data_IF_124943374967
#
_entry.id   IF_124943374967
#
_cell.length_a   1.000
_cell.length_b   1.000
_cell.length_c   1.000
_cell.angle_alpha   90.00
_cell.angle_beta   90.00
_cell.angle_gamma   90.00
#
_symmetry.space_group_name_H-M   'P 1'
#
loop_
_entity.id
_entity.type
_entity.pdbx_description
1 polymer ?
#
# COMPACT_ATOMS: atom_id res chain seq x y z
N UNK A 1 -35.68 -24.75 -7.55
CA UNK A 1 -34.87 -23.90 -7.58
C UNK A 1 -33.60 -23.93 -7.32
N UNK A 2 -32.62 -23.78 -8.24
CA UNK A 2 -31.32 -24.34 -7.62
C UNK A 2 -30.58 -23.02 -6.93
N UNK A 3 -29.78 -23.31 -5.63
CA UNK A 3 -29.37 -22.63 -4.86
C UNK A 3 -28.49 -21.57 -5.43
N UNK A 4 -28.23 -20.59 -5.73
CA UNK A 4 -26.70 -19.83 -6.31
C UNK A 4 -26.05 -19.74 -5.91
N UNK A 5 -24.79 -20.55 -6.16
CA UNK A 5 -23.73 -21.05 -5.11
C UNK A 5 -23.25 -20.04 -4.82
N UNK A 6 -22.91 -19.17 -3.50
CA UNK A 6 -22.68 -17.86 -3.50
C UNK A 6 -20.57 -18.02 -3.40
N UNK A 7 -20.38 -17.55 -4.58
CA UNK A 7 -18.89 -17.50 -4.97
C UNK A 7 -18.04 -16.78 -3.69
N UNK A 8 -16.58 -17.34 -3.55
CA UNK A 8 -16.46 -16.47 -2.00
C UNK A 8 -15.19 -15.70 -2.81
N UNK A 9 -15.30 -14.18 -2.22
CA UNK A 9 -14.58 -13.53 -3.08
C UNK A 9 -13.28 -13.62 -2.56
N UNK A 10 -12.70 -14.74 -1.96
CA UNK A 10 -11.58 -15.26 -1.88
C UNK A 10 -11.21 -15.38 -3.59
N UNK A 11 -11.78 -16.91 -3.96
CA UNK A 11 -11.85 -17.13 -5.25
C UNK A 11 -11.72 -16.12 -6.81
N UNK A 12 -12.64 -15.33 -6.29
CA UNK A 12 -12.51 -14.10 -7.50
C UNK A 12 -10.85 -13.26 -7.32
N UNK A 13 -10.53 -13.06 -5.96
CA UNK A 13 -9.41 -12.47 -6.42
C UNK A 13 -7.87 -12.98 -6.84
N UNK A 14 -8.01 -14.34 -6.18
CA UNK A 14 -7.40 -15.75 -7.02
C UNK A 14 -7.07 -15.32 -8.87
N UNK A 15 -8.44 -15.20 -8.85
CA UNK A 15 -8.61 -15.71 -10.61
C UNK A 15 -8.38 -14.08 -10.98
N UNK A 16 -8.38 -13.03 -10.52
CA UNK A 16 -8.01 -11.37 -10.65
C UNK A 16 -6.58 -11.69 -10.59
N UNK A 17 -6.04 -12.02 -9.60
CA UNK A 17 -4.41 -12.17 -9.47
C UNK A 17 -3.58 -13.05 -10.46
N UNK A 18 -4.39 -14.10 -11.31
CA UNK A 18 -3.95 -14.74 -11.73
C UNK A 18 -3.88 -14.30 -13.47
N UNK A 19 -4.85 -13.94 -13.92
CA UNK A 19 -5.37 -12.93 -14.90
C UNK A 19 -3.80 -11.78 -15.35
N UNK A 20 -4.04 -10.87 -14.08
CA UNK A 20 -2.83 -10.16 -13.98
C UNK A 20 -1.50 -10.69 -14.12
N UNK A 21 -1.14 -11.29 -13.49
CA UNK A 21 0.37 -11.84 -13.36
C UNK A 21 0.81 -12.48 -15.02
N UNK A 22 -0.93 -13.42 -15.64
CA UNK A 22 -0.22 -14.23 -16.73
C UNK A 22 -0.46 -12.93 -17.92
N UNK A 23 -1.60 -12.45 -18.02
CA UNK A 23 -1.77 -11.57 -19.01
C UNK A 23 -1.66 -9.74 -18.76
N UNK A 24 -1.12 -9.32 -17.62
CA UNK A 24 -1.31 -8.07 -17.28
C UNK A 24 -2.30 -7.63 -16.84
N UNK A 25 -2.44 -6.16 -16.07
CA UNK A 25 -3.20 -5.85 -15.57
C UNK A 25 -4.72 -5.15 -17.13
N UNK A 26 -4.31 -5.11 -18.15
CA UNK A 26 -5.58 -4.40 -18.95
C UNK A 26 -6.02 -5.65 -19.54
N UNK A 27 -5.51 -6.81 -19.18
CA UNK A 27 -6.51 -7.78 -19.37
C UNK A 27 -7.31 -8.06 -18.15
N UNK A 28 -7.34 -7.52 -17.17
CA UNK A 28 -8.96 -7.39 -15.96
C UNK A 28 -9.74 -6.91 -16.49
N UNK A 29 -10.66 -7.52 -16.68
CA UNK A 29 -12.06 -6.95 -16.77
C UNK A 29 -13.13 -7.69 -16.02
N UNK A 30 -14.17 -7.28 -15.70
CA UNK A 30 -15.39 -8.27 -15.00
C UNK A 30 -15.70 -9.23 -15.92
N UNK A 31 -15.62 -9.38 -17.11
CA UNK A 31 -15.88 -10.61 -17.96
C UNK A 31 -15.07 -11.57 -18.31
N UNK A 32 -13.75 -11.32 -18.11
CA UNK A 32 -12.71 -12.08 -18.28
C UNK A 32 -12.76 -12.78 -16.89
N UNK A 33 -13.01 -11.78 -15.92
CA UNK A 33 -13.15 -12.71 -14.44
C UNK A 33 -14.46 -13.74 -14.41
N UNK A 34 -15.15 -13.13 -14.95
CA UNK A 34 -16.18 -14.08 -15.12
C UNK A 34 -15.94 -15.15 -16.06
N UNK A 35 -15.35 -15.39 -17.02
CA UNK A 35 -14.95 -16.30 -17.84
C UNK A 35 -14.45 -17.28 -16.94
N UNK A 36 -13.38 -16.75 -16.20
CA UNK A 36 -11.79 -17.24 -15.63
C UNK A 36 -12.65 -18.57 -14.22
N UNK A 37 -13.69 -17.79 -14.00
CA UNK A 37 -14.14 -18.24 -12.55
C UNK A 37 -15.33 -19.61 -12.83
N UNK A 38 -15.60 -19.20 -13.97
CA UNK A 38 -17.25 -20.03 -15.20
C UNK A 38 -18.12 -19.71 -14.06
N UNK A 39 -18.54 -18.35 -14.38
CA UNK A 39 -19.82 -17.81 -13.70
C UNK A 39 -20.36 -16.61 -14.41
N UNK A 40 -21.77 -15.98 -14.40
CA UNK A 40 -21.94 -14.62 -14.78
C UNK A 40 -21.37 -13.85 -15.21
N UNK A 41 -21.01 -12.41 -15.46
CA UNK A 41 -20.98 -11.59 -15.24
C UNK A 41 -21.62 -10.49 -13.92
N UNK A 42 -23.30 -11.00 -14.03
CA UNK A 42 -23.77 -10.32 -12.43
C UNK A 42 -23.25 -11.14 -11.31
N UNK A 43 -22.82 -12.51 -11.30
CA UNK A 43 -22.26 -12.98 -10.68
C UNK A 43 -21.45 -12.42 -9.86
N UNK A 44 -20.08 -12.20 -10.58
CA UNK A 44 -18.95 -11.00 -10.12
C UNK A 44 -19.20 -9.89 -9.65
N UNK A 45 -19.85 -8.78 -10.31
CA UNK A 45 -20.50 -7.69 -9.95
C UNK A 45 -21.21 -7.62 -8.80
N UNK A 46 -21.79 -9.00 -7.70
CA UNK A 46 -22.56 -8.95 -6.99
C UNK A 46 -21.22 -9.11 -5.97
N UNK A 47 -19.87 -9.41 -6.30
CA UNK A 47 -19.00 -8.86 -4.78
C UNK A 47 -18.23 -7.96 -5.28
N UNK A 48 -18.12 -7.41 -6.44
CA UNK A 48 -17.28 -6.08 -7.04
C UNK A 48 -18.00 -5.89 -7.89
N UNK A 49 -18.92 -4.74 -7.87
CA UNK A 49 -19.52 -3.87 -8.60
C UNK A 49 -19.11 -3.28 -9.97
N UNK A 50 -17.40 -2.96 -9.49
CA UNK A 50 -16.72 -2.23 -11.11
C UNK A 50 -15.93 -3.11 -10.70
N UNK A 51 -14.74 -2.83 -11.71
CA UNK A 51 -13.38 -2.51 -11.70
C UNK A 51 -12.31 -2.25 -10.65
N UNK A 52 -12.95 -0.99 -10.81
CA UNK A 52 -12.01 -0.34 -9.60
C UNK A 52 -12.34 -1.08 -8.19
N UNK A 53 -13.28 -1.42 -7.88
CA UNK A 53 -13.86 -2.27 -6.72
C UNK A 53 -12.72 -3.65 -6.47
N UNK A 54 -12.90 -4.14 -7.67
CA UNK A 54 -12.17 -5.34 -7.57
C UNK A 54 -10.32 -5.06 -7.28
N UNK A 55 -9.81 -3.71 -8.34
CA UNK A 55 -8.76 -3.17 -7.80
C UNK A 55 -8.45 -3.09 -6.64
N UNK A 56 -9.32 -1.94 -5.69
CA UNK A 56 -9.07 -1.73 -4.40
C UNK A 56 -8.81 -2.75 -3.62
N UNK A 57 -9.47 -4.13 -3.99
CA UNK A 57 -9.80 -5.24 -2.88
C UNK A 57 -8.42 -6.49 -3.12
N UNK A 58 -8.14 -6.01 -4.80
CA UNK A 58 -6.76 -6.37 -4.72
C UNK A 58 -5.23 -5.61 -3.64
N UNK A 59 -5.49 -4.40 -3.95
CA UNK A 59 -4.44 -3.37 -3.13
C UNK A 59 -4.93 -3.92 -1.87
N UNK A 60 -6.22 -3.84 -1.10
CA UNK A 60 -6.26 -4.32 0.02
C UNK A 60 -5.25 -5.52 0.77
N UNK A 61 -5.88 -7.03 -0.08
CA UNK A 61 -5.18 -8.35 0.04
C UNK A 61 -3.84 -8.03 -0.20
N UNK A 62 -2.95 -7.21 -0.37
CA UNK A 62 -1.82 -7.05 -0.78
C UNK A 62 -1.08 -6.09 0.13
N UNK A 63 -1.94 -5.53 0.23
CA UNK A 63 -1.62 -4.19 1.68
C UNK A 63 -1.45 -4.57 2.94
N UNK A 64 -2.24 -5.71 2.94
CA UNK A 64 -2.35 -6.04 4.62
C UNK A 64 -1.07 -6.49 4.98
N UNK A 65 0.02 -7.09 5.00
CA UNK A 65 1.11 -7.20 5.61
C UNK A 65 1.60 -5.35 6.23
N UNK A 66 1.78 -4.61 5.30
CA UNK A 66 1.97 -3.61 5.30
C UNK A 66 0.80 -2.56 6.31
N UNK A 67 -0.15 -2.88 6.18
CA UNK A 67 -1.39 -1.89 6.86
C UNK A 67 -1.57 -2.81 8.50
N UNK A 68 -0.94 -4.02 8.72
CA UNK A 68 -0.83 -4.37 9.45
C UNK A 68 -0.03 -3.81 10.46
N UNK A 69 1.97 -3.91 9.97
CA UNK A 69 2.93 -2.80 10.67
C UNK A 69 2.32 -2.22 10.70
N UNK A 70 1.65 -1.00 9.96
CA UNK A 70 1.96 0.47 9.98
C UNK A 70 0.54 0.47 11.05
N UNK A 71 -0.26 0.08 11.50
CA UNK A 71 -1.22 0.08 12.17
C UNK A 71 -1.05 0.06 13.54
N UNK A 72 0.11 -1.27 13.73
CA UNK A 72 0.81 -1.65 14.92
C UNK A 72 1.63 -0.21 15.99
N UNK A 73 2.43 -0.03 14.87
CA UNK A 73 3.73 1.30 14.88
C UNK A 73 2.80 2.53 15.54
N UNK A 74 1.60 3.24 14.13
CA UNK A 74 1.22 4.46 14.28
C UNK A 74 0.05 4.74 15.11
N UNK A 75 -0.71 3.31 15.86
CA UNK A 75 -2.16 3.24 16.41
C UNK A 75 -3.02 3.80 15.39
N UNK A 76 -4.48 4.17 16.01
CA UNK A 76 -5.35 4.77 15.09
C UNK A 76 -5.26 6.03 14.85
N UNK A 77 -4.59 6.97 15.53
CA UNK A 77 -4.93 8.61 15.50
C UNK A 77 -3.42 9.23 15.09
N UNK A 78 -2.53 8.89 14.81
CA UNK A 78 -0.96 8.88 14.72
C UNK A 78 -0.84 10.52 14.71
N UNK A 79 0.25 10.84 15.42
CA UNK A 79 0.76 12.29 15.29
C UNK A 79 1.41 12.56 13.66
N UNK A 80 1.90 13.22 12.53
CA UNK A 80 1.92 13.25 11.64
C UNK A 80 3.31 12.51 11.47
N UNK A 81 4.24 12.79 12.23
CA UNK A 81 5.73 12.31 12.47
C UNK A 81 5.87 11.31 12.43
N UNK A 82 5.21 10.28 13.76
CA UNK A 82 4.94 8.86 13.92
C UNK A 82 4.11 8.83 12.50
N UNK A 83 3.34 8.86 11.75
CA UNK A 83 2.49 8.16 10.65
C UNK A 83 3.85 7.84 9.42
N UNK A 84 4.71 9.14 9.31
CA UNK A 84 5.75 9.08 8.31
C UNK A 84 6.74 8.00 8.86
N UNK A 85 7.19 7.92 9.86
CA UNK A 85 8.18 6.93 10.92
C UNK A 85 7.25 5.37 10.59
N UNK A 86 6.06 5.12 10.92
CA UNK A 86 5.11 3.86 10.73
C UNK A 86 5.49 3.79 9.27
N UNK A 87 4.98 4.35 8.80
CA UNK A 87 4.70 4.76 6.85
C UNK A 87 6.53 3.83 6.37
N UNK A 88 7.39 4.46 6.85
CA UNK A 88 9.22 4.06 6.58
C UNK A 88 9.09 2.42 6.65
N UNK A 89 9.07 1.87 8.29
CA UNK A 89 8.77 0.86 9.32
C UNK A 89 8.12 -0.01 8.32
N UNK A 90 6.75 -0.21 8.21
CA UNK A 90 6.15 -0.73 7.34
C UNK A 90 6.00 -1.17 6.12
N UNK A 91 6.65 -0.30 5.13
CA UNK A 91 7.32 -0.52 3.59
C UNK A 91 8.83 -1.39 4.26
N UNK A 92 9.55 -1.28 4.97
CA UNK A 92 10.75 -1.83 5.29
C UNK A 92 10.24 -3.65 5.40
N UNK A 93 9.60 -3.54 6.40
CA UNK A 93 8.73 -4.96 7.09
C UNK A 93 7.83 -5.42 6.32
N UNK A 94 6.96 -5.16 4.81
CA UNK A 94 5.95 -5.89 4.21
C UNK A 94 6.55 -7.15 3.62
N UNK A 95 5.98 -8.05 3.71
CA UNK A 95 5.90 -8.99 2.33
C UNK A 95 6.07 -8.63 1.17
N UNK A 96 7.47 -9.45 0.69
CA UNK A 96 7.96 -9.08 -0.42
C UNK A 96 6.73 -9.38 -1.56
N UNK A 97 6.74 -10.76 -1.34
CA UNK A 97 6.02 -11.52 -2.55
C UNK A 97 4.20 -10.16 -3.11
N UNK A 98 4.20 -10.58 -1.81
CA UNK A 98 2.71 -8.84 -1.88
C UNK A 98 2.88 -7.94 -2.79
N UNK A 99 4.14 -7.21 -1.69
CA UNK A 99 4.63 -5.82 -2.06
C UNK A 99 5.13 -5.59 -3.75
N UNK A 100 5.75 -6.84 -4.48
CA UNK A 100 5.88 -7.06 -5.48
C UNK A 100 4.83 -7.05 -6.94
N UNK A 101 3.82 -7.82 -6.17
CA UNK A 101 2.53 -7.70 -7.06
C UNK A 101 1.75 -6.32 -6.68
N UNK A 102 1.51 -6.03 -5.70
CA UNK A 102 1.25 -4.36 -5.80
C UNK A 102 1.65 -3.54 -6.21
N UNK A 103 3.21 -3.62 -6.72
CA UNK A 103 3.77 -3.08 -7.73
C UNK A 103 3.89 -3.02 -9.03
N UNK A 104 3.31 -4.25 -9.29
CA UNK A 104 3.43 -4.87 -10.49
C UNK A 104 2.33 -4.34 -11.39
N UNK A 105 0.95 -4.09 -10.10
CA UNK A 105 -0.50 -3.67 -10.85
C UNK A 105 -0.40 -2.13 -10.79
N UNK A 106 0.25 -1.57 -9.67
CA UNK A 106 0.46 0.08 -9.55
C UNK A 106 1.15 0.51 -10.95
N UNK A 107 2.36 0.19 -11.39
CA UNK A 107 3.08 0.07 -12.78
C UNK A 107 1.90 -0.32 -13.73
N UNK A 108 0.89 -1.43 -13.82
CA UNK A 108 0.35 -1.53 -14.96
C UNK A 108 -1.20 -0.17 -15.10
N UNK A 109 -1.62 0.25 -13.99
CA UNK A 109 -2.24 1.39 -13.49
C UNK A 109 -1.96 2.68 -14.25
N UNK A 110 -0.75 2.96 -14.07
CA UNK A 110 -0.08 4.19 -14.19
C UNK A 110 -0.75 4.79 -15.48
N UNK A 111 -1.17 3.80 -16.47
CA UNK A 111 -1.38 3.84 -17.85
C UNK A 111 -3.24 4.46 -18.06
N UNK A 112 -3.61 4.21 -16.93
CA UNK A 112 -4.98 4.49 -16.63
C UNK A 112 -5.13 5.60 -15.53
N UNK A 113 -5.11 6.91 -15.78
CA UNK A 113 -5.32 8.03 -14.49
C UNK A 113 -6.68 7.67 -13.50
N UNK A 114 -7.63 7.42 -14.08
CA UNK A 114 -8.55 7.20 -13.22
C UNK A 114 -8.74 6.14 -12.61
N UNK A 115 -7.72 5.47 -12.59
CA UNK A 115 -7.86 3.77 -11.08
C UNK A 115 -6.70 4.46 -10.50
N UNK A 116 -5.85 5.65 -10.89
CA UNK A 116 -4.98 6.13 -9.62
C UNK A 116 -5.49 7.11 -8.57
N UNK A 117 -6.95 7.24 -8.35
CA UNK A 117 -7.22 8.12 -7.30
C UNK A 117 -7.41 7.43 -6.17
N UNK A 118 -7.58 6.69 -5.86
CA UNK A 118 -8.05 6.10 -4.52
C UNK A 118 -6.10 5.85 -3.99
N UNK A 119 -5.17 5.56 -4.48
CA UNK A 119 -3.98 5.47 -4.40
C UNK A 119 -3.28 7.28 -4.46
N UNK A 120 -3.93 8.14 -5.19
CA UNK A 120 -3.18 9.41 -4.53
C UNK A 120 -3.83 10.20 -3.18
N UNK A 121 -5.26 8.83 -3.17
CA UNK A 121 -5.72 10.10 -1.52
C UNK A 121 -5.41 8.74 -0.85
N UNK A 122 -4.59 7.57 -0.55
CA UNK A 122 -3.72 7.37 0.53
C UNK A 122 -2.48 7.60 0.87
N UNK A 123 -1.79 8.15 -0.06
CA UNK A 123 -0.24 8.83 -0.51
C UNK A 123 -0.64 10.67 0.27
N UNK A 124 -1.45 10.97 -0.24
CA UNK A 124 -2.25 12.55 1.00
C UNK A 124 -2.17 12.44 2.08
N UNK A 125 -2.71 10.98 2.56
CA UNK A 125 -2.94 10.55 3.62
C UNK A 125 -1.98 10.14 4.82
N UNK A 126 -0.82 10.24 4.35
CA UNK A 126 0.15 9.42 5.02
C UNK A 126 1.10 10.35 5.31
N UNK A 127 1.00 11.63 4.62
CA UNK A 127 1.69 13.25 4.91
C UNK A 127 0.66 14.18 5.10
N UNK A 128 -0.66 13.53 5.62
CA UNK A 128 -1.32 14.91 6.47
C UNK A 128 -1.13 15.69 7.48
N UNK A 129 -1.35 16.50 7.31
CA UNK A 129 -0.93 17.21 8.66
C UNK A 129 0.40 17.31 8.82
N UNK A 130 1.44 17.22 8.21
CA UNK A 130 2.45 17.85 8.46
C UNK A 130 3.19 18.63 8.11
N UNK A 131 3.58 19.23 9.19
CA UNK A 131 4.18 21.14 8.72
C UNK A 131 5.48 21.18 8.31
N UNK A 132 5.30 21.44 7.21
CA UNK A 132 6.41 21.42 5.77
C UNK A 132 6.99 22.48 6.01
N UNK A 133 7.00 23.71 6.86
CA UNK A 133 7.77 25.02 7.38
C UNK A 133 8.73 24.43 7.95
N UNK A 134 8.53 23.53 9.35
CA UNK A 134 9.55 23.21 10.32
C UNK A 134 10.56 22.19 9.63
N UNK A 135 11.91 21.76 9.74
CA UNK A 135 13.06 21.45 9.85
C UNK A 135 12.62 19.68 9.73
N UNK A 136 11.78 19.93 10.90
CA UNK A 136 11.42 18.47 11.24
C UNK A 136 9.81 18.02 10.14
N UNK A 137 9.34 18.44 9.59
CA UNK A 137 8.46 18.29 8.73
C UNK A 137 9.25 18.14 7.25
N UNK A 138 10.03 18.98 7.21
CA UNK A 138 11.17 19.00 5.92
C UNK A 138 11.52 17.32 5.79
N UNK A 139 12.64 17.24 6.92
CA UNK A 139 13.43 15.65 7.16
C UNK A 139 12.24 14.73 6.76
N UNK A 140 10.96 14.23 7.74
CA UNK A 140 10.08 13.66 7.32
C UNK A 140 9.79 13.55 6.14
N UNK A 141 9.28 14.37 5.15
CA UNK A 141 8.70 14.25 4.17
C UNK A 141 9.89 13.91 2.91
N UNK A 142 11.00 14.21 3.16
CA UNK A 142 12.60 13.91 2.55
C UNK A 142 12.59 12.45 2.72
N UNK A 143 12.67 11.90 3.73
CA UNK A 143 12.38 10.88 4.24
C UNK A 143 11.44 9.32 3.44
N UNK A 144 10.40 10.07 3.50
CA UNK A 144 9.09 9.38 2.96
C UNK A 144 9.16 9.15 1.26
N UNK A 145 9.75 10.58 0.84
CA UNK A 145 10.05 10.41 -0.65
C UNK A 145 11.10 9.61 -0.62
N UNK A 146 12.09 9.22 0.03
CA UNK A 146 13.37 8.06 -0.31
C UNK A 146 13.12 7.38 0.02
N UNK A 147 11.79 6.62 1.08
CA UNK A 147 11.49 5.06 1.28
C UNK A 147 10.52 4.82 -0.20
N UNK A 148 9.98 6.16 -0.53
CA UNK A 148 9.04 5.66 -1.55
C UNK A 148 10.03 5.74 -3.17
N UNK A 149 10.65 6.29 -3.33
CA UNK A 149 11.91 5.86 -4.24
C UNK A 149 12.79 5.14 -4.55
N UNK A 150 13.27 4.05 -2.96
CA UNK A 150 13.70 2.73 -2.72
C UNK A 150 12.74 2.05 -3.39
N UNK A 151 11.64 2.35 -2.67
CA UNK A 151 10.08 0.99 -3.12
C UNK A 151 9.97 1.21 -4.69
N UNK A 152 9.66 1.88 -5.70
CA UNK A 152 10.30 2.09 -6.55
C UNK A 152 11.04 1.42 -7.84
N UNK A 153 12.26 2.04 -6.93
CA UNK A 153 13.69 1.47 -7.94
C UNK A 153 13.84 -0.37 -8.04
N UNK A 154 13.79 -0.64 -6.46
CA UNK A 154 13.22 -2.33 -6.13
C UNK A 154 12.38 -3.18 -7.00
N UNK A 155 11.19 -2.28 -6.63
CA UNK A 155 9.69 -3.30 -6.66
C UNK A 155 9.41 -3.26 -8.64
N UNK A 156 9.89 -1.74 -9.04
CA UNK A 156 9.63 -1.70 -10.67
C UNK A 156 10.95 -2.37 -11.56
N UNK A 157 11.73 -3.10 -10.76
CA UNK A 157 12.93 -3.56 -11.61
C UNK A 157 14.02 -2.34 -12.09
N UNK A 158 13.87 -1.14 -11.42
CA UNK A 158 14.67 -0.23 -11.89
C UNK A 158 16.21 -0.29 -10.91
N UNK A 159 16.48 -0.84 -10.07
CA UNK A 159 17.61 -1.17 -9.91
C UNK A 159 17.43 -2.79 -8.98
N UNK A 160 18.79 -3.32 -9.21
CA UNK A 160 18.84 -4.62 -8.09
C UNK A 160 19.11 -4.27 -6.61
N UNK A 161 18.52 -4.08 -5.92
CA UNK A 161 18.04 -3.93 -4.58
C UNK A 161 18.33 -4.89 -4.14
N UNK A 162 19.25 -5.71 -3.48
CA UNK A 162 19.07 -7.15 -2.66
C UNK A 162 18.33 -6.76 -0.98
N UNK A 163 18.00 -7.92 -0.15
CA UNK A 163 17.36 -8.18 0.80
C UNK A 163 18.40 -6.77 1.97
N UNK A 164 19.19 -7.53 2.00
CA UNK A 164 20.69 -6.59 3.19
C UNK A 164 20.68 -4.91 2.56
N UNK A 165 20.76 -5.08 1.31
CA UNK A 165 21.07 -3.21 0.88
C UNK A 165 19.60 -2.90 1.43
N UNK A 166 18.34 -3.50 1.18
CA UNK A 166 17.09 -2.96 1.05
C UNK A 166 17.16 -2.62 2.75
N UNK A 167 17.38 -3.27 3.61
CA UNK A 167 17.74 -3.23 5.30
C UNK A 167 18.45 -1.79 5.49
N UNK A 168 19.05 -1.82 4.87
CA UNK A 168 20.05 -0.85 5.09
C UNK A 168 20.00 0.54 4.36
N UNK A 169 19.48 0.87 3.22
CA UNK A 169 19.18 1.81 2.77
C UNK A 169 17.80 2.48 3.95
N UNK A 170 16.93 1.05 4.58
CA UNK A 170 15.60 1.63 5.73
C UNK A 170 16.51 2.07 6.66
N UNK A 171 17.69 1.92 7.00
CA UNK A 171 18.01 1.77 8.50
C UNK A 171 18.67 3.42 8.00
N UNK A 172 19.39 4.13 6.95
CA UNK A 172 19.92 4.87 6.95
C UNK A 172 18.43 6.19 7.13
N UNK A 173 17.32 5.71 6.54
CA UNK A 173 16.37 6.85 6.22
C UNK A 173 15.36 7.14 7.35
N UNK A 174 15.76 6.13 7.79
CA UNK A 174 15.03 6.02 9.66
C UNK A 174 16.20 6.62 10.92
N UNK A 175 17.04 6.82 10.37
CA UNK A 175 18.17 7.03 10.84
C UNK A 175 18.41 8.75 10.70
N UNK A 176 17.80 9.19 9.21
CA UNK A 176 17.87 10.40 9.61
C UNK A 176 16.44 11.34 9.44
N UNK A 177 15.22 10.45 10.08
CA UNK A 177 14.33 11.02 10.93
C UNK A 177 14.49 11.97 11.84
N UNK A 178 13.58 12.99 12.55
CA UNK A 178 13.87 13.49 13.37
C UNK A 178 14.13 12.44 14.80
N UNK A 179 14.94 12.82 15.98
CA UNK A 179 14.23 11.89 17.28
C UNK A 179 13.42 11.76 17.66
N UNK A 180 12.46 10.85 18.12
CA UNK A 180 10.81 11.00 18.86
C UNK A 180 11.09 11.88 20.02
N UNK A 181 10.61 13.10 19.91
CA UNK A 181 10.63 13.84 21.16
C UNK A 181 9.47 12.89 22.13
N UNK A 182 10.03 12.51 22.82
CA UNK A 182 9.51 12.19 24.34
C UNK A 182 8.87 13.34 24.60
N UNK A 183 7.44 12.92 24.59
CA UNK A 183 6.54 13.65 25.63
C UNK A 183 6.93 13.19 26.97
N UNK A 184 7.79 13.23 27.33
CA UNK A 184 7.81 13.46 29.19
C UNK A 184 8.80 14.44 29.65
N UNK A 185 8.08 15.50 30.20
CA UNK A 185 8.35 16.74 30.88
C UNK A 185 7.68 17.81 30.93
N UNK A 186 6.35 17.46 31.41
CA UNK A 186 5.66 18.72 32.13
C UNK A 186 4.34 18.37 33.47
N UNK A 187 4.80 17.62 34.51
CA UNK A 187 4.04 18.14 35.57
C UNK A 187 5.21 17.84 36.80
N UNK A 188 5.98 18.73 36.88
CA UNK A 188 5.99 19.29 38.00
C UNK A 188 6.61 20.39 38.14
N UNK A 189 5.78 21.37 38.62
CA UNK A 189 6.32 22.62 39.98
C UNK A 189 5.17 23.42 40.08
N UNK A 190 4.72 23.21 40.57
CA UNK A 190 3.47 24.26 41.26
C UNK A 190 3.34 23.77 43.08
N UNK A 191 4.46 24.50 43.70
CA UNK A 191 4.50 24.41 45.31
C UNK A 191 3.49 26.05 45.19
#
# INVERSE_FOLDING_TARGET
MGRRKKIDREVLLDAAEQIVTTHGAAALTIDALAKAVGITKGGVQYSFSTKDNLIDAMFERWGASYDEQFHKMAGDHPQPLTAVHAHIEATMRSDEASTAKAAGLLAALQQTPEHLKSTQIWYRERLAGLDTTTEEGRQARLAFLAAEGAFVLRFFGLMDIGEDEWKDIFNDILASLPSKVSSEHSLSDKD
#
